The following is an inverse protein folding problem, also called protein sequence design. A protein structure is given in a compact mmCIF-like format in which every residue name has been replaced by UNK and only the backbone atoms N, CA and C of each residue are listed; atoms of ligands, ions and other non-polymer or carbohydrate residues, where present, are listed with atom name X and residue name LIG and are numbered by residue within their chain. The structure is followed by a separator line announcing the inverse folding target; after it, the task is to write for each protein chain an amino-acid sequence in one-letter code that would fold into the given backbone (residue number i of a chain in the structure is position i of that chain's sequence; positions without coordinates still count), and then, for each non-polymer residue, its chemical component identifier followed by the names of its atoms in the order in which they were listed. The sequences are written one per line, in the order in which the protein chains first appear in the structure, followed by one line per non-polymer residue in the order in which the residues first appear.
data_IF_212543435173
#
_entry.id   IF_212543435173
#
_cell.length_a   1.000
_cell.length_b   1.000
_cell.length_c   1.000
_cell.angle_alpha   90.00
_cell.angle_beta   90.00
_cell.angle_gamma   90.00
#
_symmetry.space_group_name_H-M   'P 1'
#
loop_
_entity.id
_entity.type
_entity.pdbx_description
1 polymer ?
#
# COMPACT_ATOMS: atom_id res chain seq x y z
N UNK A 1 15.28 -29.73 -53.76
CA UNK A 1 15.65 -30.86 -52.81
C UNK A 1 16.58 -29.89 -52.31
N UNK A 2 17.60 -29.16 -52.40
CA UNK A 2 18.78 -29.08 -51.81
C UNK A 2 18.30 -27.23 -50.62
N UNK A 3 17.78 -26.71 -51.57
CA UNK A 3 16.83 -25.26 -50.93
C UNK A 3 15.73 -25.62 -50.11
N UNK A 4 15.10 -26.46 -50.60
CA UNK A 4 13.73 -26.89 -49.40
C UNK A 4 14.36 -27.59 -47.90
N UNK A 5 15.49 -28.18 -48.28
CA UNK A 5 16.30 -28.91 -46.72
C UNK A 5 16.61 -27.53 -45.98
N UNK A 6 17.59 -26.50 -47.08
CA UNK A 6 18.20 -24.72 -46.61
C UNK A 6 16.65 -23.86 -45.52
N UNK A 7 15.39 -24.25 -46.02
CA UNK A 7 14.47 -23.63 -45.53
C UNK A 7 13.97 -24.31 -44.62
N UNK A 8 13.22 -25.90 -44.27
CA UNK A 8 13.46 -25.89 -43.02
C UNK A 8 14.34 -26.10 -42.12
N UNK A 9 15.80 -26.63 -42.52
CA UNK A 9 16.42 -26.06 -41.81
C UNK A 9 16.44 -24.70 -40.44
N UNK A 10 16.13 -23.87 -41.57
CA UNK A 10 16.35 -22.36 -41.19
C UNK A 10 14.65 -21.87 -40.15
N UNK A 11 14.03 -22.63 -40.40
CA UNK A 11 12.25 -22.70 -40.15
C UNK A 11 12.55 -23.56 -38.58
N UNK A 12 13.28 -24.91 -38.54
CA UNK A 12 13.51 -25.26 -37.35
C UNK A 12 14.60 -24.47 -36.13
N UNK A 13 15.32 -24.07 -36.64
CA UNK A 13 16.54 -22.56 -36.09
C UNK A 13 15.69 -21.72 -35.21
N UNK A 14 14.24 -20.77 -36.37
CA UNK A 14 13.77 -20.04 -35.65
C UNK A 14 12.40 -20.47 -34.56
N UNK A 15 12.05 -21.81 -34.73
CA UNK A 15 11.38 -22.81 -33.40
C UNK A 15 12.58 -22.74 -32.07
N UNK A 16 13.40 -23.16 -32.64
CA UNK A 16 14.21 -22.96 -31.30
C UNK A 16 14.49 -21.84 -30.40
N UNK A 17 14.48 -20.79 -31.37
CA UNK A 17 14.67 -19.78 -30.81
C UNK A 17 13.53 -19.03 -30.31
N UNK A 18 11.98 -19.13 -30.24
CA UNK A 18 11.05 -18.99 -30.16
C UNK A 18 10.72 -19.62 -28.67
N UNK A 19 11.16 -21.18 -28.93
CA UNK A 19 10.92 -21.69 -27.40
C UNK A 19 12.04 -21.37 -26.19
N UNK A 20 13.14 -20.96 -26.34
CA UNK A 20 14.12 -20.37 -25.76
C UNK A 20 13.48 -19.06 -25.39
N UNK A 21 13.28 -17.86 -25.86
CA UNK A 21 12.40 -16.55 -25.06
C UNK A 21 10.97 -17.68 -24.41
N UNK A 22 10.54 -18.00 -24.82
CA UNK A 22 9.19 -17.94 -24.08
C UNK A 22 10.19 -18.85 -22.40
N UNK A 23 11.22 -19.62 -22.42
CA UNK A 23 11.58 -20.06 -21.65
C UNK A 23 12.27 -19.43 -20.46
N UNK A 24 12.76 -17.94 -21.17
CA UNK A 24 13.57 -16.89 -20.20
C UNK A 24 12.59 -16.11 -19.70
N UNK A 25 11.44 -16.11 -20.63
CA UNK A 25 10.14 -15.33 -20.17
C UNK A 25 9.58 -15.67 -18.82
N UNK A 26 9.49 -17.11 -18.74
CA UNK A 26 8.87 -17.89 -17.95
C UNK A 26 9.69 -17.78 -15.89
N UNK A 27 11.11 -17.57 -16.50
CA UNK A 27 12.39 -17.67 -15.61
C UNK A 27 11.89 -16.03 -14.70
N UNK A 28 11.76 -15.09 -15.42
CA UNK A 28 11.23 -13.99 -15.56
C UNK A 28 10.32 -13.53 -14.43
N UNK A 29 9.26 -14.28 -15.03
CA UNK A 29 7.84 -14.09 -14.01
C UNK A 29 8.22 -15.00 -12.41
N UNK A 30 9.08 -16.42 -12.57
CA UNK A 30 9.42 -17.05 -11.52
C UNK A 30 10.12 -16.02 -10.41
N UNK A 31 10.48 -15.18 -10.90
CA UNK A 31 11.64 -14.12 -10.01
C UNK A 31 10.93 -13.12 -9.36
N UNK A 32 9.84 -12.64 -10.36
CA UNK A 32 9.07 -11.63 -9.96
C UNK A 32 8.07 -12.03 -8.34
N UNK A 33 8.05 -13.05 -8.85
CA UNK A 33 7.11 -13.78 -8.08
C UNK A 33 7.69 -13.95 -6.53
N UNK A 34 9.09 -14.53 -6.66
CA UNK A 34 9.77 -14.55 -5.75
C UNK A 34 10.14 -13.41 -4.84
N UNK A 35 10.67 -11.98 -5.39
CA UNK A 35 10.76 -10.67 -4.75
C UNK A 35 9.69 -10.37 -4.15
N UNK A 36 8.25 -10.53 -4.94
CA UNK A 36 7.01 -9.79 -4.11
C UNK A 36 7.10 -10.74 -3.00
N UNK A 37 6.97 -12.52 -2.75
CA UNK A 37 6.78 -12.29 -1.93
C UNK A 37 8.06 -12.81 -0.80
N UNK A 38 8.70 -12.23 -1.17
CA UNK A 38 10.37 -12.02 -0.22
C UNK A 38 9.82 -10.39 0.60
N UNK A 39 9.45 -9.66 -0.34
CA UNK A 39 8.87 -8.53 0.33
C UNK A 39 7.69 -8.45 1.08
N UNK A 40 6.73 -8.60 0.86
CA UNK A 40 5.66 -9.20 1.93
C UNK A 40 5.96 -10.19 3.62
N UNK A 41 7.37 -10.79 3.16
CA UNK A 41 7.83 -11.22 4.11
C UNK A 41 8.27 -10.62 5.22
N UNK A 42 9.40 -9.56 4.56
CA UNK A 42 9.54 -8.17 5.09
C UNK A 42 9.08 -7.35 5.93
N UNK A 43 7.80 -7.03 5.23
CA UNK A 43 6.95 -6.20 5.68
C UNK A 43 6.28 -6.63 7.04
N UNK A 44 6.18 -8.17 6.87
CA UNK A 44 5.24 -8.93 8.65
C UNK A 44 6.28 -8.51 9.28
N UNK A 45 8.02 -8.90 9.50
CA UNK A 45 8.53 -8.87 10.18
C UNK A 45 8.86 -7.49 10.83
N UNK A 46 8.30 -6.08 10.14
CA UNK A 46 9.07 -4.98 10.05
C UNK A 46 8.00 -4.37 11.52
N UNK A 47 6.75 -4.99 11.04
CA UNK A 47 5.32 -4.81 11.70
C UNK A 47 5.82 -5.13 13.19
N UNK A 48 5.97 -6.20 13.15
CA UNK A 48 6.43 -6.98 14.36
C UNK A 48 7.41 -6.37 15.21
N UNK A 49 8.10 -6.01 14.89
CA UNK A 49 9.48 -5.53 15.47
C UNK A 49 8.97 -3.66 16.32
N UNK A 50 7.92 -2.90 15.08
CA UNK A 50 7.81 -1.58 15.61
C UNK A 50 6.79 -1.94 16.86
N UNK A 51 5.67 -2.77 16.92
CA UNK A 51 5.17 -2.92 18.24
C UNK A 51 5.52 -3.53 19.47
N UNK A 52 6.81 -4.04 19.25
CA UNK A 52 7.58 -4.54 20.36
C UNK A 52 8.61 -3.01 21.20
N UNK A 53 8.63 -2.49 20.24
CA UNK A 53 9.90 -0.72 20.75
C UNK A 53 8.46 -0.02 21.41
N UNK A 54 7.35 0.31 20.93
CA UNK A 54 6.34 1.13 21.77
C UNK A 54 5.66 0.71 22.84
N UNK A 55 6.20 -0.60 23.67
CA UNK A 55 5.83 -1.27 24.71
C UNK A 55 6.81 -0.82 25.85
N UNK A 56 8.33 -0.35 25.14
CA UNK A 56 9.10 0.02 26.47
C UNK A 56 9.52 1.62 26.38
N UNK A 57 8.90 2.49 26.34
CA UNK A 57 8.95 3.82 25.96
C UNK A 57 7.99 4.53 27.23
N UNK A 58 8.31 4.38 28.64
CA UNK A 58 8.40 6.07 29.18
C UNK A 58 6.38 6.20 29.02
N UNK A 59 6.61 5.88 30.58
CA UNK A 59 5.85 6.87 31.48
C UNK A 59 5.69 8.61 31.15
N UNK A 60 5.11 9.07 30.59
CA UNK A 60 5.12 10.82 30.34
C UNK A 60 4.91 11.81 31.93
N UNK A 61 6.15 11.80 32.65
CA UNK A 61 5.81 12.79 33.62
C UNK A 61 5.02 13.76 33.22
N UNK A 62 3.86 13.99 33.81
CA UNK A 62 2.82 14.61 33.92
C UNK A 62 3.81 16.20 34.41
N UNK A 63 3.44 17.02 33.17
CA UNK A 63 4.23 18.79 33.72
C UNK A 63 2.84 19.29 34.52
N UNK A 64 3.17 19.86 35.59
CA UNK A 64 2.70 20.42 36.35
C UNK A 64 2.53 21.84 36.02
N UNK A 65 1.76 22.27 35.59
CA UNK A 65 1.43 23.67 35.62
C UNK A 65 1.57 24.56 36.22
N UNK A 66 1.94 25.33 36.60
CA UNK A 66 2.25 26.26 36.94
C UNK A 66 1.24 27.68 37.05
N UNK A 67 0.20 28.48 37.58
CA UNK A 67 -0.49 29.14 37.69
C UNK A 67 0.45 30.49 37.48
N UNK A 68 0.46 31.74 36.35
CA UNK A 68 0.84 32.56 36.19
C UNK A 68 0.30 33.35 35.81
N UNK A 69 -0.69 34.24 36.54
CA UNK A 69 -1.40 35.25 36.09
C UNK A 69 -0.02 36.71 36.04
N UNK A 70 -0.77 37.15 34.95
CA UNK A 70 -0.14 38.75 34.21
C UNK A 70 -1.12 39.75 34.42
N UNK A 71 -1.29 40.68 35.54
CA UNK A 71 -1.80 41.43 35.69
C UNK A 71 -0.79 42.92 35.09
N UNK A 72 -1.20 43.39 34.32
CA UNK A 72 -0.14 44.59 33.58
C UNK A 72 -0.86 45.18 32.29
N UNK A 73 -1.31 46.13 32.35
CA UNK A 73 -2.32 47.16 31.44
C UNK A 73 -0.77 48.14 31.08
N UNK A 74 -0.51 48.30 29.96
CA UNK A 74 0.65 49.43 29.47
C UNK A 74 -0.44 50.38 28.27
N UNK A 75 -1.20 50.82 27.61
CA UNK A 75 -0.98 51.77 27.23
C UNK A 75 -0.17 52.25 26.22
N UNK A 76 0.40 52.16 24.92
CA UNK A 76 1.16 53.02 23.96
C UNK A 76 0.56 53.40 22.54
N UNK A 77 -0.30 54.64 22.77
CA UNK A 77 -0.58 55.21 21.46
C UNK A 77 0.82 54.97 20.61
N UNK A 78 0.76 53.96 18.92
CA UNK A 78 1.33 54.53 18.00
C UNK A 78 1.26 53.45 16.82
N UNK A 79 0.72 53.94 15.68
CA UNK A 79 0.88 53.77 14.08
C UNK A 79 -0.33 52.92 13.62
N UNK A 80 -1.13 53.37 12.98
CA UNK A 80 -2.42 52.71 12.30
C UNK A 80 -2.45 52.04 11.18
N UNK A 81 -1.20 52.09 10.91
CA UNK A 81 -1.01 51.80 9.20
C UNK A 81 0.10 50.56 8.71
N UNK A 82 0.49 49.61 9.58
CA UNK A 82 1.11 48.63 9.44
C UNK A 82 0.32 47.12 9.63
N UNK A 83 -0.47 47.23 10.60
CA UNK A 83 -1.03 46.14 11.61
C UNK A 83 -1.62 45.04 10.79
N UNK A 84 -2.00 45.70 9.82
CA UNK A 84 -3.29 45.18 8.58
C UNK A 84 -2.71 43.71 8.26
N UNK A 85 -1.42 43.70 7.80
CA UNK A 85 -0.45 42.59 7.22
C UNK A 85 -0.36 41.35 8.16
N UNK A 86 0.25 41.85 9.36
CA UNK A 86 0.68 41.09 10.34
C UNK A 86 -0.34 40.08 10.57
N UNK A 87 -1.51 40.92 10.74
CA UNK A 87 -2.55 40.23 11.02
C UNK A 87 -3.14 39.21 10.32
N UNK A 88 -2.99 39.17 9.31
CA UNK A 88 -3.14 38.23 8.15
C UNK A 88 -2.36 36.86 8.35
N UNK A 89 -1.55 37.22 8.71
CA UNK A 89 -0.27 36.18 8.56
C UNK A 89 -0.89 35.31 9.85
N UNK A 90 -0.55 35.75 11.11
CA UNK A 90 -0.84 35.08 12.32
C UNK A 90 -2.40 34.32 12.57
N UNK A 91 -3.10 34.78 11.59
CA UNK A 91 -4.50 34.07 11.54
C UNK A 91 -4.43 32.31 10.22
N UNK A 92 -3.26 32.96 9.61
CA UNK A 92 -2.63 31.30 8.94
C UNK A 92 -1.72 30.40 9.96
N UNK A 93 -1.22 30.72 10.40
CA UNK A 93 -0.35 30.09 11.94
C UNK A 93 -1.30 29.36 12.90
N UNK A 94 -2.51 30.26 13.39
CA UNK A 94 -2.88 30.04 14.35
C UNK A 94 -4.48 27.95 14.69
N UNK A 95 -4.52 27.62 13.09
CA UNK A 95 -5.59 26.58 12.94
C UNK A 95 -4.64 25.47 14.18
N UNK A 96 -4.65 25.53 15.01
CA UNK A 96 -5.07 24.32 16.28
C UNK A 96 -5.52 23.35 15.35
N UNK A 97 -5.32 22.50 14.92
CA UNK A 97 -6.04 21.34 14.61
C UNK A 97 -7.28 21.05 15.22
N UNK A 98 -8.37 21.47 15.24
CA UNK A 98 -9.39 21.21 15.76
C UNK A 98 -9.70 19.81 16.34
N UNK A 99 -9.43 19.17 17.36
CA UNK A 99 -9.15 17.71 17.41
C UNK A 99 -9.88 17.04 16.63
N UNK A 100 -9.17 16.24 15.85
CA UNK A 100 -10.05 15.56 15.08
C UNK A 100 -11.12 14.57 15.53
N UNK A 101 -11.86 14.82 15.41
CA UNK A 101 -13.00 14.12 16.27
C UNK A 101 -13.50 12.92 15.33
N UNK A 102 -13.83 11.50 15.50
CA UNK A 102 -13.72 10.44 14.63
C UNK A 102 -15.43 10.52 14.12
N UNK A 103 -15.69 10.54 13.01
CA UNK A 103 -16.45 10.32 12.55
C UNK A 103 -17.42 9.26 12.71
N UNK A 104 -17.36 7.97 13.01
CA UNK A 104 -17.19 6.89 14.01
C UNK A 104 -16.57 5.73 14.84
N UNK A 105 -16.56 5.56 15.97
CA UNK A 105 -16.41 4.34 16.85
C UNK A 105 -16.98 3.37 16.82
N UNK A 106 -16.03 2.22 16.95
CA UNK A 106 -16.87 0.84 16.81
C UNK A 106 -16.08 0.41 17.71
N UNK A 107 -17.15 -0.27 19.03
CA UNK A 107 -16.84 -0.97 20.31
C UNK A 107 -16.83 -2.40 20.29
N UNK A 108 -15.57 -2.82 20.29
CA UNK A 108 -15.70 -4.40 20.24
C UNK A 108 -15.90 -4.76 21.52
N UNK A 109 -17.17 -5.30 21.83
CA UNK A 109 -17.33 -6.16 23.25
C UNK A 109 -17.13 -7.30 23.58
N UNK A 110 -16.04 -7.81 24.61
CA UNK A 110 -15.90 -9.37 24.84
C UNK A 110 -16.14 -9.42 26.16
N UNK A 111 -16.59 -10.23 26.94
CA UNK A 111 -16.80 -10.33 28.54
C UNK A 111 -15.43 -10.65 29.11
N UNK A 112 -15.14 -10.37 30.20
CA UNK A 112 -13.91 -10.35 31.49
C UNK A 112 -13.27 -11.66 31.26
N UNK A 113 -13.87 -13.13 31.24
CA UNK A 113 -13.71 -14.04 31.16
C UNK A 113 -13.71 -14.65 29.50
N UNK A 114 -14.03 -14.54 28.56
CA UNK A 114 -13.35 -14.76 27.54
C UNK A 114 -12.30 -13.79 27.04
N UNK A 115 -11.97 -12.56 27.33
CA UNK A 115 -10.60 -11.92 27.26
C UNK A 115 -9.21 -12.59 28.12
N UNK A 116 -10.13 -12.85 29.47
CA UNK A 116 -8.94 -13.65 30.46
C UNK A 116 -8.71 -15.37 29.78
N UNK A 117 -9.25 -16.00 29.32
CA UNK A 117 -8.84 -16.91 28.94
C UNK A 117 -7.99 -17.07 27.63
N UNK A 118 -8.38 -15.80 26.57
CA UNK A 118 -7.63 -16.00 25.66
C UNK A 118 -6.67 -15.50 25.93
N UNK A 119 -5.69 -14.66 26.57
CA UNK A 119 -4.63 -14.35 27.31
C UNK A 119 -4.13 -15.25 28.13
N UNK A 120 -4.94 -16.35 28.86
CA UNK A 120 -4.61 -17.26 29.31
C UNK A 120 -3.61 -18.60 28.40
N UNK A 121 -4.29 -18.45 27.41
CA UNK A 121 -4.07 -19.75 26.11
C UNK A 121 -2.73 -19.25 25.54
N UNK A 122 -2.49 -18.01 25.49
CA UNK A 122 -0.95 -17.70 24.73
C UNK A 122 -0.15 -18.92 24.75
N UNK A 123 0.72 -18.60 23.49
CA UNK A 123 2.25 -19.82 24.04
C UNK A 123 2.84 -19.45 24.76
N UNK A 124 3.36 -19.84 25.67
CA UNK A 124 4.33 -19.83 26.65
C UNK A 124 5.21 -18.63 26.79
N UNK A 125 6.16 -19.04 25.44
CA UNK A 125 7.07 -17.62 25.03
C UNK A 125 6.78 -16.59 24.69
N UNK A 126 5.11 -16.19 24.87
CA UNK A 126 4.65 -15.19 24.35
C UNK A 126 4.35 -14.29 25.80
N UNK A 127 4.29 -14.45 26.79
CA UNK A 127 4.35 -14.11 28.11
C UNK A 127 5.08 -13.47 28.55
N UNK A 128 4.86 -12.21 28.97
CA UNK A 128 5.72 -11.39 29.48
C UNK A 128 5.42 -11.23 30.98
N UNK A 129 6.05 -11.86 31.72
CA UNK A 129 5.68 -11.19 33.03
C UNK A 129 5.34 -9.99 33.69
N UNK A 130 4.45 -9.99 34.67
CA UNK A 130 3.64 -8.24 34.99
C UNK A 130 2.79 -7.84 33.76
N UNK A 131 2.80 -8.43 32.38
CA UNK A 131 1.90 -7.97 31.58
C UNK A 131 1.27 -9.22 30.55
N UNK A 132 1.14 -10.37 30.34
CA UNK A 132 0.35 -11.12 29.48
C UNK A 132 0.12 -11.98 30.63
N UNK A 133 0.36 -11.78 32.49
CA UNK A 133 0.23 -12.95 33.18
C UNK A 133 -1.35 -12.63 34.01
N UNK A 134 -1.87 -13.85 34.45
CA UNK A 134 -3.26 -13.86 34.76
C UNK A 134 -3.55 -11.77 36.23
N UNK A 135 -2.63 -11.80 36.71
CA UNK A 135 -2.38 -10.44 37.69
C UNK A 135 -1.98 -9.22 36.63
N UNK A 136 -1.06 -8.72 36.20
CA UNK A 136 -1.62 -7.96 35.31
C UNK A 136 -2.38 -7.83 34.17
N UNK A 137 -3.20 -8.92 33.70
CA UNK A 137 -4.59 -9.09 32.61
C UNK A 137 -5.57 -7.92 34.06
N UNK A 138 -5.69 -8.71 35.16
CA UNK A 138 -6.79 -8.28 36.10
C UNK A 138 -6.66 -6.49 36.36
N UNK A 139 -5.24 -6.12 36.83
CA UNK A 139 -4.82 -4.68 36.93
C UNK A 139 -5.42 -3.63 35.51
N UNK A 140 -4.82 -4.10 34.53
CA UNK A 140 -5.23 -3.69 33.15
C UNK A 140 -6.88 -3.34 32.81
N UNK A 141 -7.43 -4.76 32.97
CA UNK A 141 -9.43 -4.53 33.18
C UNK A 141 -9.44 -3.99 34.04
N UNK A 142 -9.01 -3.78 35.24
CA UNK A 142 -9.64 -2.71 36.38
C UNK A 142 -9.22 -1.26 35.88
N UNK A 143 -8.18 -1.31 35.19
CA UNK A 143 -8.17 0.60 35.02
C UNK A 143 -8.99 0.76 34.26
N UNK A 144 -8.96 -0.19 32.63
CA UNK A 144 -9.99 -0.27 31.67
C UNK A 144 -11.22 0.03 32.08
N UNK A 145 -12.00 -0.82 32.87
CA UNK A 145 -13.27 -0.35 33.51
C UNK A 145 -13.18 1.16 34.14
N UNK A 146 -12.53 0.97 35.04
CA UNK A 146 -11.99 2.78 35.88
C UNK A 146 -12.27 4.03 34.88
N UNK A 147 -11.58 3.98 34.31
CA UNK A 147 -11.32 4.85 32.65
C UNK A 147 -12.67 4.98 31.61
N UNK A 148 -13.17 4.12 31.62
CA UNK A 148 -14.17 3.78 30.47
C UNK A 148 -15.45 3.63 30.86
N UNK A 149 -15.59 2.60 31.78
CA UNK A 149 -16.93 2.49 33.25
C UNK A 149 -17.02 3.27 34.00
N UNK A 150 -17.82 3.94 34.00
CA UNK A 150 -18.33 5.24 35.10
C UNK A 150 -19.53 4.10 35.54
N UNK A 151 -19.22 3.88 37.39
CA UNK A 151 -20.05 3.69 38.31
C UNK A 151 -20.39 4.96 38.68
N UNK A 152 -19.76 6.17 38.89
CA UNK A 152 -19.69 7.40 39.47
C UNK A 152 -20.36 8.38 38.97
N UNK A 153 -21.63 8.17 37.77
CA UNK A 153 -22.14 9.40 37.07
C UNK A 153 -21.44 10.27 36.39
N UNK A 154 -20.35 10.07 36.18
CA UNK A 154 -20.02 10.42 34.72
C UNK A 154 -20.53 9.98 33.35
N UNK A 155 -20.63 10.61 32.27
CA UNK A 155 -20.52 9.86 31.24
C UNK A 155 -20.06 9.00 30.80
N UNK A 156 -20.73 7.90 30.09
CA UNK A 156 -19.65 6.68 29.60
C UNK A 156 -18.87 7.24 28.27
N UNK A 157 -18.21 6.53 28.22
CA UNK A 157 -17.10 6.38 26.67
C UNK A 157 -18.10 6.99 25.45
N UNK A 158 -18.89 5.65 25.63
CA UNK A 158 -20.28 5.49 24.55
C UNK A 158 -20.85 7.05 24.40
N UNK A 159 -21.45 7.43 25.78
CA UNK A 159 -22.14 8.85 26.11
C UNK A 159 -21.90 9.86 25.43
N UNK A 160 -20.21 9.97 25.77
CA UNK A 160 -19.81 11.38 25.52
C UNK A 160 -19.61 11.22 23.81
N UNK A 161 -19.40 10.59 23.04
CA UNK A 161 -19.81 10.31 21.28
C UNK A 161 -20.91 10.51 21.14
N UNK A 162 -21.81 9.92 21.74
CA UNK A 162 -23.38 9.90 21.65
C UNK A 162 -23.74 11.36 21.58
N UNK A 163 -23.86 12.26 22.56
CA UNK A 163 -23.43 13.80 23.04
C UNK A 163 -22.85 14.54 22.64
N UNK A 164 -22.02 14.35 21.16
CA UNK A 164 -21.42 15.05 20.06
C UNK A 164 -21.93 14.11 19.25
N UNK A 165 -22.92 13.36 18.53
CA UNK A 165 -23.79 12.62 17.71
C UNK A 165 -22.57 11.84 16.86
N UNK A 166 -21.78 11.65 17.45
CA UNK A 166 -20.97 10.12 16.89
C UNK A 166 -21.38 9.05 17.13
N UNK A 167 -22.01 8.43 16.00
CA UNK A 167 -22.26 6.57 16.27
C UNK A 167 -21.46 5.81 16.86
N UNK A 168 -21.99 4.93 17.77
CA UNK A 168 -20.96 3.62 18.08
C UNK A 168 -21.37 2.97 18.14
N UNK A 169 -20.95 1.78 16.83
CA UNK A 169 -21.29 0.47 16.70
C UNK A 169 -21.07 -0.51 17.84
N UNK A 170 -21.96 -0.68 18.79
CA UNK A 170 -21.29 -2.14 19.64
C UNK A 170 -21.64 -3.27 18.62
N UNK A 171 -20.25 -4.02 18.40
CA UNK A 171 -20.33 -5.51 18.19
C UNK A 171 -19.84 -6.45 19.29
N UNK A 172 -20.87 -7.34 19.72
CA UNK A 172 -19.99 -8.50 20.39
C UNK A 172 -19.00 -9.27 19.67
N UNK A 173 -18.21 -9.69 20.59
CA UNK A 173 -16.87 -10.63 20.25
C UNK A 173 -17.39 -12.13 20.29
N UNK A 174 -18.30 -12.09 21.56
CA UNK A 174 -18.47 -14.03 21.89
C UNK A 174 -19.85 -14.37 21.03
N UNK A 175 -19.21 -15.90 20.36
CA UNK A 175 -19.92 -16.59 19.37
C UNK A 175 -19.79 -16.18 18.17
N UNK A 176 -19.25 -15.20 17.77
CA UNK A 176 -19.10 -14.75 16.59
C UNK A 176 -17.94 -14.73 16.06
N UNK A 177 -17.58 -15.31 14.84
CA UNK A 177 -16.70 -15.63 14.05
C UNK A 177 -15.50 -14.41 13.26
N UNK A 178 -14.44 -13.74 13.00
CA UNK A 178 -14.05 -12.43 12.91
C UNK A 178 -14.40 -12.43 11.33
N UNK A 179 -15.42 -13.19 10.28
CA UNK A 179 -15.69 -12.93 9.21
C UNK A 179 -17.51 -12.40 9.19
N UNK A 180 -17.88 -12.82 10.22
CA UNK A 180 -19.16 -11.83 10.84
C UNK A 180 -18.60 -10.46 11.01
N UNK A 181 -18.04 -10.96 12.16
CA UNK A 181 -17.54 -9.02 13.12
C UNK A 181 -16.73 -7.99 11.73
N UNK A 182 -15.84 -8.46 11.08
CA UNK A 182 -15.69 -7.71 9.73
C UNK A 182 -16.88 -7.35 8.63
N UNK A 183 -17.47 -8.43 8.49
CA UNK A 183 -18.93 -7.98 7.73
C UNK A 183 -19.71 -7.14 8.29
N UNK A 184 -20.38 -7.07 9.55
CA UNK A 184 -21.06 -6.05 10.17
C UNK A 184 -20.14 -4.78 10.33
N UNK A 185 -19.07 -4.98 10.55
CA UNK A 185 -17.88 -3.89 10.48
C UNK A 185 -17.75 -2.97 9.13
N UNK A 186 -18.13 -3.27 8.15
CA UNK A 186 -17.79 -3.34 6.53
C UNK A 186 -19.10 -2.43 6.26
N UNK A 187 -20.25 -3.20 6.48
CA UNK A 187 -22.00 -3.20 5.95
C UNK A 187 -22.57 -1.47 7.13
N UNK A 188 -21.79 -1.34 8.39
CA UNK A 188 -21.95 -0.44 8.86
C UNK A 188 -21.04 1.24 8.56
N UNK A 189 -19.75 0.59 7.97
CA UNK A 189 -19.36 1.60 7.36
C UNK A 189 -19.49 2.25 6.07
N UNK A 190 -19.84 1.08 5.16
CA UNK A 190 -20.74 1.47 3.77
C UNK A 190 -21.79 2.03 4.09
N UNK A 191 -22.65 2.09 5.03
CA UNK A 191 -23.89 3.32 5.22
C UNK A 191 -23.03 4.89 4.98
N UNK A 192 -21.68 5.19 6.04
CA UNK A 192 -21.19 6.30 5.84
C UNK A 192 -21.37 7.10 4.87
N UNK A 193 -20.34 5.88 3.73
CA UNK A 193 -19.91 6.62 2.60
C UNK A 193 -18.76 5.85 2.40
N UNK A 194 -17.71 5.95 0.54
CA UNK A 194 -16.61 5.44 0.69
C UNK A 194 -15.59 5.71 1.82
N UNK A 195 -14.75 4.93 2.46
CA UNK A 195 -13.91 5.11 3.01
C UNK A 195 -12.74 5.47 2.57
N UNK A 196 -11.83 6.58 2.43
CA UNK A 196 -11.00 7.22 1.83
C UNK A 196 -9.62 6.55 2.67
N UNK A 197 -9.53 6.52 3.23
CA UNK A 197 -8.76 6.80 4.34
C UNK A 197 -7.67 5.15 4.15
N UNK A 198 -7.91 4.24 3.55
CA UNK A 198 -7.22 3.16 3.75
C UNK A 198 -6.58 1.98 2.01
N UNK A 199 -7.60 2.38 1.16
CA UNK A 199 -7.19 1.88 0.33
C UNK A 199 -6.83 2.58 -1.08
N UNK A 200 -5.63 2.37 -1.76
CA UNK A 200 -5.82 2.77 -2.82
C UNK A 200 -6.56 2.08 -3.50
N UNK A 201 -7.18 3.09 -4.49
CA UNK A 201 -8.56 3.11 -5.23
C UNK A 201 -8.62 1.80 -5.92
N UNK A 202 -9.41 0.46 -5.65
CA UNK A 202 -9.33 -0.89 -6.16
C UNK A 202 -9.31 -0.15 -7.32
N UNK A 203 -10.31 0.35 -7.66
CA UNK A 203 -10.47 0.49 -9.29
C UNK A 203 -10.00 1.75 -10.04
N UNK A 204 -8.98 2.39 -9.54
CA UNK A 204 -7.93 2.90 -9.58
C UNK A 204 -6.97 2.24 -9.87
N UNK A 205 -6.49 1.08 -9.37
CA UNK A 205 -5.29 0.46 -8.98
C UNK A 205 -5.23 -0.73 -10.24
N UNK A 206 -6.48 -1.01 -10.71
CA UNK A 206 -7.26 -2.12 -11.58
C UNK A 206 -6.78 -1.52 -12.57
N UNK A 207 -7.44 -0.14 -13.30
CA UNK A 207 -7.07 0.44 -14.14
C UNK A 207 -5.69 1.16 -14.92
N UNK A 208 -5.09 1.14 -13.45
CA UNK A 208 -3.48 1.67 -14.01
C UNK A 208 -2.99 -0.23 -14.28
N UNK A 209 -3.32 -1.03 -13.96
CA UNK A 209 -2.69 -2.61 -14.27
C UNK A 209 -3.05 -2.89 -15.53
N UNK A 210 -4.55 -2.26 -15.79
CA UNK A 210 -5.30 -2.70 -17.47
C UNK A 210 -4.04 -1.66 -18.46
N UNK A 211 -4.04 0.02 -18.04
CA UNK A 211 -2.94 0.44 -18.86
C UNK A 211 -1.58 0.23 -19.11
N UNK A 212 -0.93 -0.55 -18.13
CA UNK A 212 0.07 -1.00 -18.30
C UNK A 212 0.26 -2.00 -18.90
N UNK A 213 -0.49 -3.02 -18.85
CA UNK A 213 -0.32 -4.48 -20.01
C UNK A 213 -0.94 -4.00 -21.43
N UNK A 214 -1.75 -2.98 -21.60
CA UNK A 214 -2.15 -2.58 -23.12
C UNK A 214 -1.10 -1.77 -24.06
N UNK A 215 -0.23 -0.80 -22.94
CA UNK A 215 1.28 -0.48 -22.82
C UNK A 215 2.08 -1.53 -23.51
N UNK A 216 2.05 -2.42 -22.76
CA UNK A 216 3.23 -3.09 -23.32
C UNK A 216 2.83 -3.95 -24.18
N UNK A 217 1.42 -4.55 -24.71
CA UNK A 217 1.15 -5.27 -25.78
C UNK A 217 0.98 -4.77 -26.87
N UNK A 218 1.08 -3.23 -26.86
CA UNK A 218 1.47 -1.78 -27.92
C UNK A 218 3.29 -1.83 -28.35
N UNK A 219 3.56 -1.86 -27.28
CA UNK A 219 4.70 -1.74 -27.37
C UNK A 219 5.50 -2.88 -28.10
N UNK A 220 5.35 -3.91 -28.12
CA UNK A 220 5.47 -5.34 -28.58
C UNK A 220 4.91 -5.28 -29.72
N UNK A 221 3.95 -4.78 -30.35
CA UNK A 221 3.32 -5.09 -31.67
C UNK A 221 4.30 -3.84 -32.52
N UNK A 222 4.36 -3.02 -32.24
CA UNK A 222 5.78 -1.78 -32.43
C UNK A 222 6.82 -2.67 -32.49
N UNK A 223 7.84 -2.81 -31.64
CA UNK A 223 8.99 -3.80 -31.76
C UNK A 223 8.83 -5.10 -33.25
N UNK A 224 7.94 -5.71 -33.30
CA UNK A 224 7.36 -6.69 -33.97
C UNK A 224 7.22 -6.01 -35.67
N UNK A 225 6.80 -5.01 -36.08
CA UNK A 225 6.57 -4.43 -36.83
C UNK A 225 7.73 -3.80 -37.53
N UNK A 226 9.06 -3.18 -36.38
CA UNK A 226 10.15 -2.57 -36.79
C UNK A 226 11.11 -3.85 -37.10
N UNK A 227 10.80 -5.05 -36.52
CA UNK A 227 11.91 -6.16 -36.97
C UNK A 227 10.75 -6.39 -38.56
N UNK A 228 10.22 -6.30 -38.77
CA UNK A 228 9.54 -6.85 -40.16
C UNK A 228 9.79 -5.81 -40.61
N UNK A 229 10.21 -4.62 -40.98
CA UNK A 229 10.38 -3.19 -41.84
C UNK A 229 11.98 -4.06 -41.69
N UNK A 230 12.92 -4.09 -40.88
CA UNK A 230 14.44 -4.10 -41.13
C UNK A 230 14.32 -5.52 -42.15
N UNK A 231 13.81 -6.47 -41.67
CA UNK A 231 13.95 -8.04 -42.63
C UNK A 231 13.96 -7.77 -43.85
N UNK A 232 12.43 -6.47 -44.01
CA UNK A 232 12.13 -6.39 -45.70
C UNK A 232 13.19 -5.03 -46.02
N UNK A 233 13.78 -4.78 -45.38
CA UNK A 233 15.26 -3.71 -45.90
C UNK A 233 15.96 -4.74 -45.87
N UNK A 234 16.59 -5.71 -45.54
CA UNK A 234 17.32 -6.95 -45.51
C UNK A 234 17.05 -7.03 -46.89
N UNK A 235 15.93 -8.27 -46.99
CA UNK A 235 16.16 -8.85 -48.39
C UNK A 235 16.18 -7.87 -49.66
N UNK A 236 15.18 -6.61 -49.31
CA UNK A 236 15.84 -5.51 -50.46
C UNK A 236 17.07 -5.34 -50.97
N UNK A 237 18.05 -5.02 -50.06
CA UNK A 237 19.33 -4.72 -50.13
C UNK A 237 20.02 -6.10 -50.66
N UNK A 238 19.92 -7.37 -50.30
CA UNK A 238 20.47 -8.76 -51.15
C UNK A 238 19.99 -8.53 -52.56
N UNK A 239 18.82 -8.66 -52.50
CA UNK A 239 17.99 -8.83 -53.98
C UNK A 239 18.69 -7.82 -55.07
N UNK A 240 18.97 -6.34 -54.87
CA UNK A 240 20.05 -5.53 -55.54
C UNK A 240 21.63 -5.98 -55.34
N UNK A 241 21.81 -6.41 -54.47
CA UNK A 241 23.73 -7.37 -54.50
C UNK A 241 23.23 -8.62 -55.61
N UNK A 242 22.53 -9.19 -55.79
CA UNK A 242 22.57 -10.15 -56.49
C UNK A 242 21.95 -10.02 -58.02
N UNK A 243 21.42 -8.48 -58.36
CA UNK A 243 21.47 -8.02 -59.65
C UNK A 243 23.10 -7.49 -60.40
N UNK A 244 23.21 -7.12 -58.94
CA UNK A 244 24.58 -6.21 -59.43
C UNK A 244 26.01 -7.00 -60.02
N UNK A 245 25.69 -8.25 -59.34
CA UNK A 245 26.86 -9.16 -59.65
C UNK A 245 26.48 -9.98 -60.95
N UNK A 246 25.23 -9.67 -61.84
CA UNK A 246 25.22 -10.48 -62.61
C UNK A 246 25.73 -9.41 -64.22
N UNK A 247 26.40 -8.61 -64.15
CA UNK A 247 26.40 -7.76 -65.54
C UNK A 247 27.91 -7.55 -65.54
N UNK A 248 28.84 -8.32 -64.19
CA UNK A 248 30.03 -7.99 -65.13
C UNK A 248 31.00 -8.89 -65.24
N UNK A 249 30.53 -10.38 -66.10
CA UNK A 249 30.48 -11.36 -66.04
C UNK A 249 30.36 -11.68 -67.78
N UNK A 250 29.75 -10.80 -68.65
CA UNK A 250 29.57 -11.02 -70.21
C UNK A 250 30.73 -10.08 -71.09
N UNK A 251 32.10 -10.04 -70.87
CA UNK A 251 32.86 -9.60 -71.35
C UNK A 251 34.61 -10.39 -71.42
N UNK A 252 34.27 -11.62 -72.21
CA UNK A 252 35.56 -12.18 -72.13
C UNK A 252 35.65 -13.71 -72.89
N UNK A 253 34.98 -13.54 -74.52
CA UNK A 253 35.14 -13.90 -75.54
C UNK A 253 36.00 -13.39 -76.60
N UNK A 254 37.55 -13.10 -76.42
CA UNK A 254 38.44 -12.45 -76.77
C UNK A 254 38.96 -13.38 -77.48
N UNK A 255 38.70 -13.43 -78.98
CA UNK A 255 38.77 -14.53 -80.11
C UNK A 255 40.55 -14.09 -80.31
N UNK A 256 41.14 -15.01 -80.52
CA UNK A 256 42.61 -15.43 -80.77
C UNK A 256 43.05 -16.26 -81.76
N UNK A 257 43.35 -15.92 -82.87
CA UNK A 257 43.92 -16.79 -83.83
C UNK A 257 45.20 -17.37 -83.97
#
# INVERSE_FOLDING_TARGET
MQQQLQQQQLQQQQQQQQVQVQQQQQQQQQQQMSETEEQQQRETDTAAAAAAATAAGGDPATPTAAAATPTGAAALDGDESAAAAAAAAAAAAGRVAAPSMPEFVIYLRASPDACEKRIMNLSPSSIIPGYNDKEGFKKRQQLYIHHNENKEGKPRLEDFFQERGIEVLELPTEGRDLEDLLICSLIYLSRRGNIKNFGVDTEAWLLQQQQQQEARERAALEEQEQQKQQQQQQEQQEQQQQQGVGVLGGGGEGTGF
#
